data_IF_505256346111
#
_entry.id   IF_505256346111
#
_cell.length_a   1.000
_cell.length_b   1.000
_cell.length_c   1.000
_cell.angle_alpha   90.00
_cell.angle_beta   90.00
_cell.angle_gamma   90.00
#
_symmetry.space_group_name_H-M   'P 1'
#
loop_
_entity.id
_entity.type
_entity.pdbx_description
1 polymer ?
#
# COMPACT_ATOMS: atom_id res chain seq x y z
N UNK A 1 -36.41 -0.01 12.48
CA UNK A 1 -36.67 -0.31 14.14
C UNK A 1 -36.72 -2.06 13.64
N UNK A 2 -35.29 -2.50 13.50
CA UNK A 2 -35.40 -3.69 12.96
C UNK A 2 -34.26 -4.71 13.90
N UNK A 3 -33.44 -3.79 14.68
CA UNK A 3 -31.97 -4.43 15.47
C UNK A 3 -33.02 -4.93 16.95
N UNK A 4 -33.61 -4.28 17.23
CA UNK A 4 -34.35 -4.35 18.74
C UNK A 4 -35.11 -5.85 18.81
N UNK A 5 -35.71 -6.34 17.11
CA UNK A 5 -36.36 -7.54 17.66
C UNK A 5 -35.33 -8.92 16.81
N UNK A 6 -34.16 -8.70 16.49
CA UNK A 6 -33.09 -9.62 16.14
C UNK A 6 -31.94 -9.91 17.26
N UNK A 7 -32.14 -8.90 18.00
CA UNK A 7 -31.50 -9.08 19.79
C UNK A 7 -32.14 -10.30 20.44
N UNK A 8 -33.41 -10.05 20.31
CA UNK A 8 -34.43 -11.10 20.93
C UNK A 8 -34.34 -12.23 20.56
N UNK A 9 -34.91 -12.52 19.25
CA UNK A 9 -34.82 -13.88 18.18
C UNK A 9 -33.71 -14.57 17.91
N UNK A 10 -32.42 -14.07 17.90
CA UNK A 10 -31.15 -14.76 17.19
C UNK A 10 -30.43 -15.07 18.42
N UNK A 11 -30.23 -14.35 19.56
CA UNK A 11 -28.93 -14.53 20.96
C UNK A 11 -27.71 -14.26 19.97
N UNK A 12 -27.35 -13.41 19.00
CA UNK A 12 -26.50 -13.95 18.39
C UNK A 12 -26.19 -11.73 17.85
N UNK A 13 -24.59 -11.72 18.68
CA UNK A 13 -24.15 -10.03 17.95
C UNK A 13 -23.76 -10.17 16.66
N UNK A 14 -23.69 -11.24 15.92
CA UNK A 14 -22.66 -10.87 14.45
C UNK A 14 -23.37 -10.08 13.68
N UNK A 15 -22.85 -9.29 13.40
CA UNK A 15 -23.43 -8.11 12.10
C UNK A 15 -22.74 -9.10 11.14
N UNK A 16 -23.45 -9.39 9.73
CA UNK A 16 -23.42 -9.71 8.79
C UNK A 16 -22.29 -8.97 8.12
N UNK A 17 -21.19 -9.15 7.98
CA UNK A 17 -19.92 -8.33 7.16
C UNK A 17 -21.21 -7.80 5.94
N UNK A 18 -21.20 -6.57 6.01
CA UNK A 18 -21.70 -5.38 4.69
C UNK A 18 -20.93 -5.89 3.37
N UNK A 19 -21.97 -5.89 2.09
CA UNK A 19 -20.98 -5.60 1.23
C UNK A 19 -20.48 -4.17 0.80
N UNK A 20 -19.15 -3.84 1.81
CA UNK A 20 -19.01 -2.63 1.46
C UNK A 20 -17.97 -2.10 0.54
N UNK A 21 -17.95 -1.27 0.54
CA UNK A 21 -16.94 -0.37 -0.94
C UNK A 21 -16.17 -1.56 -1.36
N UNK A 22 -16.64 -1.38 -2.94
CA UNK A 22 -15.84 -2.45 -4.25
C UNK A 22 -14.40 -2.48 -4.14
N UNK A 23 -14.21 -4.00 -3.61
CA UNK A 23 -12.21 -4.25 -3.68
C UNK A 23 -11.66 -3.56 -5.06
N UNK A 24 -11.09 -2.69 -4.94
CA UNK A 24 -10.14 -1.64 -5.96
C UNK A 24 -9.30 -3.14 -6.43
N UNK A 25 -9.58 -3.51 -7.87
CA UNK A 25 -9.06 -4.31 -8.70
C UNK A 25 -9.06 -6.07 -8.31
N UNK A 26 -8.80 -6.74 -9.66
CA UNK A 26 -8.54 -8.18 -9.41
C UNK A 26 -7.26 -8.50 -8.46
N UNK A 27 -6.95 -10.20 -7.83
CA UNK A 27 -6.40 -10.21 -7.36
C UNK A 27 -4.38 -10.05 -7.95
N UNK A 28 -4.97 -9.75 -9.17
CA UNK A 28 -3.30 -9.77 -10.46
C UNK A 28 -3.09 -7.98 -10.31
N UNK A 29 -4.13 -7.39 -10.35
CA UNK A 29 -3.90 -5.90 -10.36
C UNK A 29 -3.52 -5.33 -9.02
N UNK A 30 -3.83 -5.67 -8.02
CA UNK A 30 -3.33 -5.46 -6.43
C UNK A 30 -1.96 -5.81 -5.89
N UNK A 31 -1.37 -7.12 -6.72
CA UNK A 31 -0.13 -7.30 -6.51
C UNK A 31 1.01 -6.41 -7.12
N UNK A 32 0.14 -6.07 -8.64
CA UNK A 32 1.13 -5.18 -9.28
C UNK A 32 0.93 -3.66 -8.89
N UNK A 33 0.67 -3.17 -7.92
CA UNK A 33 -0.20 -1.70 -7.16
C UNK A 33 1.08 -1.86 -6.15
N UNK A 34 1.49 -3.01 -5.23
CA UNK A 34 2.24 -3.29 -4.29
C UNK A 34 3.65 -3.50 -4.88
N UNK A 35 3.63 -4.05 -5.75
CA UNK A 35 5.06 -3.97 -6.44
C UNK A 35 5.91 -2.67 -6.30
N UNK A 36 4.74 -1.53 -7.66
CA UNK A 36 5.00 -0.08 -8.07
C UNK A 36 5.38 0.46 -6.75
N UNK A 37 4.24 0.30 -5.73
CA UNK A 37 4.65 1.29 -4.35
C UNK A 37 5.70 0.90 -3.52
N UNK A 38 6.40 -0.40 -3.68
CA UNK A 38 7.72 -0.88 -2.96
C UNK A 38 8.80 -0.38 -3.64
N UNK A 39 8.78 -0.59 -5.23
CA UNK A 39 9.68 -0.22 -5.95
C UNK A 39 10.28 1.42 -5.56
N UNK A 40 8.84 2.16 -5.70
CA UNK A 40 9.12 3.94 -5.21
C UNK A 40 8.15 3.94 -4.32
N UNK A 41 9.10 3.70 -2.78
CA UNK A 41 8.19 4.65 -1.80
C UNK A 41 7.65 5.77 -1.56
N UNK A 42 8.55 7.18 -2.27
CA UNK A 42 8.22 7.97 -2.42
C UNK A 42 7.17 8.46 -3.25
N UNK A 43 6.14 7.84 -4.63
CA UNK A 43 5.30 7.83 -5.33
C UNK A 43 4.64 8.60 -4.51
N UNK A 44 3.78 9.39 -5.21
CA UNK A 44 2.78 10.31 -5.07
C UNK A 44 1.06 9.04 -5.67
N UNK A 45 -0.12 9.29 -5.16
CA UNK A 45 -0.99 8.01 -5.58
C UNK A 45 -1.40 8.65 -6.96
N UNK A 46 -0.97 9.96 -7.18
CA UNK A 46 -1.80 10.65 -8.84
C UNK A 46 -0.06 9.69 -9.68
N UNK A 47 1.01 9.59 -9.26
CA UNK A 47 2.02 9.26 -9.94
C UNK A 47 1.73 7.94 -9.96
N UNK A 48 1.13 6.97 -9.35
CA UNK A 48 0.87 5.59 -9.05
C UNK A 48 -0.16 4.97 -10.13
N UNK A 49 -0.82 5.93 -9.41
CA UNK A 49 -2.19 5.92 -10.46
C UNK A 49 -2.16 5.79 -12.05
N UNK A 50 -1.30 7.12 -12.49
CA UNK A 50 -1.36 7.67 -13.75
C UNK A 50 -0.15 6.09 -15.00
N UNK A 51 0.70 5.73 -14.12
CA UNK A 51 1.82 4.78 -14.01
C UNK A 51 0.80 3.04 -14.32
N UNK A 52 -0.06 3.43 -13.48
CA UNK A 52 -1.00 1.83 -13.25
C UNK A 52 -2.03 1.92 -14.66
N UNK A 53 -2.54 2.95 -14.97
CA UNK A 53 -3.08 3.10 -16.18
C UNK A 53 -2.51 3.22 -17.56
N UNK A 54 -1.36 3.54 -17.58
CA UNK A 54 -0.11 3.08 -18.40
C UNK A 54 -0.12 1.95 -18.96
N UNK A 55 0.31 0.79 -17.53
CA UNK A 55 0.86 -0.29 -17.67
C UNK A 55 -0.35 -1.12 -17.86
N UNK A 56 -1.54 -0.89 -16.95
CA UNK A 56 -2.79 -2.08 -17.34
C UNK A 56 -3.86 -1.31 -18.23
N UNK A 57 -4.23 -0.53 -18.82
CA UNK A 57 -5.00 0.55 -19.94
C UNK A 57 -6.35 0.53 -19.02
N UNK A 58 -6.39 0.58 -17.60
CA UNK A 58 -7.55 0.27 -16.48
C UNK A 58 -7.35 1.76 -16.03
N UNK A 59 -8.08 2.73 -15.37
CA UNK A 59 -8.39 3.83 -14.78
C UNK A 59 -7.97 3.50 -13.39
N UNK A 60 -7.71 4.16 -12.45
CA UNK A 60 -7.84 4.12 -10.85
C UNK A 60 -7.46 5.30 -10.00
N UNK A 61 -8.54 5.27 -9.38
CA UNK A 61 -8.82 6.93 -8.44
C UNK A 61 -7.77 6.74 -7.56
N UNK A 62 -6.69 7.61 -7.74
CA UNK A 62 -5.72 8.07 -6.92
C UNK A 62 -6.16 7.96 -5.66
N UNK A 63 -6.98 8.79 -5.05
CA UNK A 63 -8.09 8.32 -3.80
C UNK A 63 -8.07 7.15 -3.35
N UNK A 64 -8.15 6.32 -3.93
CA UNK A 64 -8.40 4.45 -3.50
C UNK A 64 -7.04 3.98 -3.04
N UNK A 65 -5.67 4.18 -4.05
CA UNK A 65 -4.63 3.74 -3.79
C UNK A 65 -4.18 3.50 -2.03
N UNK A 66 -4.41 4.20 -1.42
CA UNK A 66 -4.32 4.70 -0.16
C UNK A 66 -4.61 3.55 0.71
N UNK A 67 -6.16 3.32 0.63
CA UNK A 67 -6.89 2.30 1.29
C UNK A 67 -6.70 0.75 0.77
N UNK A 68 -5.96 0.80 -0.32
CA UNK A 68 -5.49 -0.58 -1.35
C UNK A 68 -4.04 -1.23 -0.76
N UNK A 69 -3.23 0.06 -0.93
CA UNK A 69 -1.88 -0.14 -0.37
C UNK A 69 -2.33 -0.57 1.65
N UNK A 70 -2.97 0.06 2.51
CA UNK A 70 -3.35 0.08 3.64
C UNK A 70 -3.74 -1.56 4.12
N UNK A 71 -4.89 -2.28 3.22
CA UNK A 71 -5.35 -3.08 3.52
C UNK A 71 -4.57 -4.44 3.00
N UNK A 72 -3.33 -3.94 2.61
CA UNK A 72 -2.39 -4.72 2.06
C UNK A 72 -1.20 -5.09 2.74
N UNK A 73 -0.96 -4.15 3.96
CA UNK A 73 0.15 -3.78 5.26
C UNK A 73 1.08 -2.84 4.55
N UNK A 74 0.85 -2.21 3.28
CA UNK A 74 1.42 -1.31 3.37
C UNK A 74 1.29 -0.02 3.22
N UNK A 75 1.78 0.76 4.87
CA UNK A 75 1.02 1.91 5.21
C UNK A 75 2.11 2.91 4.58
N UNK A 76 1.39 4.14 3.84
CA UNK A 76 2.24 5.23 3.47
C UNK A 76 3.06 5.48 4.90
N UNK A 77 4.78 5.28 4.53
CA UNK A 77 5.50 5.49 5.53
C UNK A 77 6.30 7.38 5.05
N UNK A 78 5.57 7.86 5.98
CA UNK A 78 6.69 9.51 5.76
C UNK A 78 8.44 8.93 5.51
N UNK A 79 8.14 9.16 4.52
CA UNK A 79 9.95 8.79 4.54
C UNK A 79 11.13 9.77 5.55
N UNK A 80 11.46 8.53 5.98
CA UNK A 80 12.43 9.29 7.08
C UNK A 80 13.39 9.92 6.49
N UNK A 81 14.00 11.19 6.19
CA UNK A 81 14.38 12.29 5.80
C UNK A 81 15.41 11.43 5.17
N UNK A 82 15.77 11.40 4.60
CA UNK A 82 16.83 10.54 3.33
C UNK A 82 17.74 11.24 3.25
N UNK A 83 18.91 11.78 4.11
CA UNK A 83 20.26 12.88 3.61
C UNK A 83 20.56 12.07 2.12
N UNK A 84 20.85 12.91 1.43
CA UNK A 84 21.25 12.73 -0.31
C UNK A 84 22.27 12.14 -0.23
N UNK A 85 22.97 10.99 -0.09
CA UNK A 85 24.08 10.08 0.24
C UNK A 85 24.64 10.78 -1.21
N UNK A 86 25.89 11.54 -1.72
CA UNK A 86 26.61 11.06 -3.50
C UNK A 86 27.19 9.59 -3.24
N UNK A 87 27.75 9.49 -4.83
CA UNK A 87 28.48 8.38 -4.56
C UNK A 87 29.25 7.55 -4.07
N UNK A 88 30.38 8.63 -3.67
CA UNK A 88 31.67 8.52 -2.95
C UNK A 88 30.67 8.43 -1.43
N UNK A 89 30.21 8.92 -0.74
CA UNK A 89 29.96 8.42 0.29
C UNK A 89 28.93 7.08 0.06
N UNK A 90 28.29 6.37 -0.43
CA UNK A 90 28.15 5.12 -1.10
C UNK A 90 29.08 3.86 -1.33
N UNK A 91 29.86 4.74 -1.37
CA UNK A 91 31.09 3.73 -2.26
C UNK A 91 32.02 3.78 -0.62
N UNK A 92 32.00 4.29 -0.18
CA UNK A 92 32.87 4.66 1.37
C UNK A 92 32.22 3.35 2.41
N UNK A 93 30.96 3.85 2.49
CA UNK A 93 29.88 2.83 3.60
C UNK A 93 30.07 1.16 2.57
N UNK A 94 29.81 0.57 1.83
CA UNK A 94 29.80 -0.40 1.19
C UNK A 94 31.49 -0.75 1.84
N UNK A 95 32.54 0.13 1.77
CA UNK A 95 33.59 -0.70 1.63
C UNK A 95 33.88 -0.93 2.85
N UNK A 96 33.93 -0.23 3.87
CA UNK A 96 34.29 0.20 5.24
C UNK A 96 33.86 -1.54 6.14
N UNK A 97 32.87 -2.41 5.75
CA UNK A 97 32.63 -3.73 6.64
C UNK A 97 33.77 -4.70 5.62
N UNK A 98 34.49 -4.74 4.67
CA UNK A 98 35.55 -5.28 4.01
C UNK A 98 36.91 -4.83 4.56
N UNK A 99 37.21 -3.77 4.82
CA UNK A 99 38.15 -3.47 5.65
C UNK A 99 38.42 -3.55 6.76
N UNK A 100 37.46 -3.40 7.57
CA UNK A 100 37.24 -3.93 9.10
C UNK A 100 37.00 -4.96 9.75
N UNK A 101 37.18 -6.30 8.73
CA UNK A 101 36.58 -7.43 8.89
C UNK A 101 38.13 -8.62 9.40
N UNK A 102 38.41 -8.02 10.36
CA UNK A 102 39.88 -8.71 11.39
C UNK A 102 39.25 -9.55 12.09
#
# INVERSE_FOLDING_TARGET
MQVWKQWNDEKRTTVKAGSGRRKLTSAWGNRHLLRMAVNDRAALSRQLAARWSTDTGVLIWASSIPQCLLHRGLPALVPLYRIPLTANHRWLRLQWPHEHRT
#
